data_IF_839671363490
#
_entry.id   IF_839671363490
#
_cell.length_a   1.000
_cell.length_b   1.000
_cell.length_c   1.000
_cell.angle_alpha   90.00
_cell.angle_beta   90.00
_cell.angle_gamma   90.00
#
_symmetry.space_group_name_H-M   'P 1'
#
loop_
_entity.id
_entity.type
_entity.pdbx_description
1 polymer ?
#
# COMPACT_ATOMS: atom_id res chain seq x y z
N UNK A 1 99.80 -0.23 -55.98
CA UNK A 1 99.82 1.07 -55.29
C UNK A 1 98.40 1.63 -54.70
N UNK A 2 98.34 1.98 -53.34
CA UNK A 2 97.54 3.12 -52.31
C UNK A 2 96.07 3.11 -53.03
N UNK A 3 95.08 3.18 -51.94
CA UNK A 3 95.34 3.08 -50.37
C UNK A 3 93.43 2.97 -49.81
N UNK A 4 93.64 2.48 -48.66
CA UNK A 4 91.97 1.71 -48.14
C UNK A 4 91.60 3.53 -47.46
N UNK A 5 90.03 3.39 -47.70
CA UNK A 5 89.72 4.48 -46.47
C UNK A 5 88.04 3.29 -46.54
N UNK A 6 88.26 2.52 -45.12
CA UNK A 6 87.05 2.52 -43.96
C UNK A 6 87.01 3.89 -43.64
N UNK A 7 86.08 3.87 -42.67
CA UNK A 7 85.15 3.65 -42.51
C UNK A 7 83.85 4.35 -42.14
N UNK A 8 82.46 4.70 -41.97
CA UNK A 8 81.97 4.44 -40.70
C UNK A 8 80.48 4.14 -40.06
N UNK A 9 79.90 2.94 -40.62
CA UNK A 9 78.84 2.97 -39.95
C UNK A 9 78.77 3.67 -38.76
N UNK A 10 77.50 4.83 -38.55
CA UNK A 10 76.99 5.95 -37.62
C UNK A 10 76.21 5.09 -37.03
N UNK A 11 76.66 4.22 -35.98
CA UNK A 11 75.44 3.50 -35.05
C UNK A 11 75.81 5.18 -33.89
N UNK A 12 74.65 5.86 -34.00
CA UNK A 12 74.33 6.83 -33.07
C UNK A 12 73.47 6.32 -31.76
N UNK A 13 74.25 6.43 -30.41
CA UNK A 13 73.91 5.65 -29.44
C UNK A 13 72.61 6.62 -28.84
N UNK A 14 71.51 6.16 -28.79
CA UNK A 14 70.11 6.48 -28.26
C UNK A 14 70.94 7.13 -26.70
N UNK A 15 71.50 8.27 -26.50
CA UNK A 15 71.80 8.92 -25.08
C UNK A 15 70.38 9.28 -24.74
N UNK A 16 69.79 8.56 -23.72
CA UNK A 16 69.19 9.22 -23.07
C UNK A 16 69.17 10.08 -21.60
N UNK A 17 68.54 11.46 -22.20
CA UNK A 17 69.31 12.60 -21.44
C UNK A 17 67.83 12.09 -20.05
N UNK A 18 68.45 11.92 -18.73
CA UNK A 18 67.65 12.33 -18.08
C UNK A 18 67.96 13.84 -17.03
N UNK A 19 67.07 14.96 -18.22
CA UNK A 19 67.35 16.21 -17.34
C UNK A 19 66.71 15.76 -15.94
N UNK A 20 67.62 15.75 -14.49
CA UNK A 20 66.88 16.00 -13.05
C UNK A 20 67.71 17.07 -12.76
N UNK A 21 66.77 18.01 -11.98
CA UNK A 21 67.07 19.08 -11.65
C UNK A 21 67.77 18.55 -10.51
N UNK A 22 69.09 19.39 -9.88
CA UNK A 22 69.49 18.93 -8.45
C UNK A 22 69.13 19.46 -7.74
N UNK A 23 69.16 18.73 -6.67
CA UNK A 23 68.42 19.00 -5.44
C UNK A 23 69.03 20.24 -4.56
N UNK A 24 70.23 20.65 -5.00
CA UNK A 24 70.57 21.66 -4.93
C UNK A 24 70.21 23.20 -5.21
N UNK A 25 69.93 23.08 -6.33
CA UNK A 25 68.92 24.03 -6.81
C UNK A 25 68.11 24.44 -6.86
N UNK A 26 67.34 23.53 -6.26
CA UNK A 26 65.84 23.87 -5.63
C UNK A 26 65.73 25.10 -4.95
N UNK A 27 64.69 26.46 -5.52
CA UNK A 27 64.25 27.07 -4.79
C UNK A 27 63.65 27.14 -3.18
N UNK A 28 64.68 26.88 -2.20
CA UNK A 28 64.15 26.73 -0.85
C UNK A 28 63.30 28.18 -0.17
N UNK A 29 61.58 27.88 0.70
CA UNK A 29 61.52 28.84 1.31
C UNK A 29 62.01 28.32 2.45
N UNK A 30 61.47 29.86 3.26
CA UNK A 30 62.09 29.43 4.43
C UNK A 30 61.39 28.71 5.93
N UNK A 31 61.74 28.11 6.68
CA UNK A 31 61.17 27.19 7.50
C UNK A 31 61.20 27.40 9.08
N UNK A 32 60.42 27.22 9.44
CA UNK A 32 59.76 27.37 10.72
C UNK A 32 59.27 26.71 11.46
N UNK A 33 59.48 26.52 12.60
CA UNK A 33 57.54 25.76 13.68
C UNK A 33 57.19 26.30 13.32
N UNK A 34 55.64 25.77 13.37
CA UNK A 34 54.21 26.91 13.97
C UNK A 34 54.27 28.10 14.85
N UNK A 35 54.99 27.47 16.10
CA UNK A 35 55.51 28.53 17.16
C UNK A 35 56.26 29.88 16.18
N UNK A 36 57.33 29.23 15.94
CA UNK A 36 58.47 30.58 15.20
C UNK A 36 57.33 31.00 14.35
N UNK A 37 57.13 30.48 13.02
CA UNK A 37 56.40 31.12 12.32
C UNK A 37 55.27 32.44 12.98
N UNK A 38 54.36 32.13 14.16
CA UNK A 38 53.21 33.12 14.62
C UNK A 38 54.03 33.90 15.41
N UNK A 39 55.40 33.55 15.68
CA UNK A 39 56.38 34.86 16.69
C UNK A 39 56.80 35.91 15.67
N UNK A 40 56.81 35.91 14.22
CA UNK A 40 57.58 36.88 13.70
C UNK A 40 56.56 38.16 13.66
N UNK A 41 57.58 39.05 13.69
CA UNK A 41 57.18 40.55 13.74
C UNK A 41 57.06 41.19 12.25
N UNK A 42 56.68 41.99 11.75
CA UNK A 42 56.28 42.53 10.04
C UNK A 42 56.76 41.92 9.19
N UNK A 43 55.93 40.76 8.99
CA UNK A 43 55.66 40.04 7.80
C UNK A 43 54.83 40.93 7.20
N UNK A 44 55.39 40.69 5.66
CA UNK A 44 54.39 41.79 4.50
C UNK A 44 53.34 40.43 4.16
N UNK A 45 52.09 41.24 3.64
CA UNK A 45 51.06 40.27 2.96
C UNK A 45 51.50 39.65 2.05
N UNK A 46 51.13 38.52 1.51
CA UNK A 46 51.85 37.47 0.51
C UNK A 46 53.21 36.73 0.87
N UNK A 47 53.90 36.92 1.83
CA UNK A 47 54.89 36.01 1.88
C UNK A 47 54.60 34.63 2.26
N UNK A 48 55.38 33.99 2.02
CA UNK A 48 55.14 32.35 1.61
C UNK A 48 56.21 31.89 3.29
N UNK A 49 55.92 30.77 3.73
CA UNK A 49 57.25 30.10 4.42
C UNK A 49 56.66 28.59 4.20
N UNK A 50 57.51 28.27 4.75
CA UNK A 50 57.25 26.26 5.46
C UNK A 50 57.19 26.28 6.18
N UNK A 51 56.29 26.05 7.25
CA UNK A 51 55.86 25.46 8.36
C UNK A 51 56.52 23.81 8.64
N UNK A 52 57.36 23.62 9.22
CA UNK A 52 57.90 22.52 9.41
C UNK A 52 57.50 21.57 10.42
N UNK A 53 56.64 21.92 11.61
CA UNK A 53 55.38 21.42 12.46
C UNK A 53 54.66 20.08 11.86
N UNK A 54 53.91 21.35 10.75
CA UNK A 54 52.55 20.60 9.82
C UNK A 54 53.17 20.13 8.60
N UNK A 55 54.31 20.49 8.16
CA UNK A 55 54.90 20.03 6.70
C UNK A 55 53.85 20.46 5.88
N UNK A 56 53.48 21.84 5.96
CA UNK A 56 52.51 22.87 5.03
C UNK A 56 53.37 23.81 4.40
N UNK A 57 53.14 24.58 3.32
CA UNK A 57 53.09 25.91 3.23
C UNK A 57 52.16 26.73 4.05
N UNK A 58 52.59 28.01 4.60
CA UNK A 58 51.56 28.82 4.87
C UNK A 58 51.80 30.49 3.73
N UNK A 59 50.53 31.14 4.34
CA UNK A 59 50.91 32.53 3.54
C UNK A 59 50.46 33.30 4.81
N UNK A 60 50.88 34.57 4.24
CA UNK A 60 50.84 35.75 5.13
C UNK A 60 49.53 36.52 4.68
N UNK A 61 48.32 36.46 5.67
CA UNK A 61 47.53 36.86 5.08
C UNK A 61 47.15 39.05 5.38
N UNK A 62 48.46 39.57 5.65
CA UNK A 62 48.53 40.89 5.99
C UNK A 62 47.82 40.85 8.16
N UNK A 63 47.43 39.61 8.47
CA UNK A 63 46.88 39.36 9.62
C UNK A 63 47.15 38.29 10.80
N UNK A 64 47.29 37.07 9.93
CA UNK A 64 48.25 35.66 10.27
C UNK A 64 48.51 35.05 9.26
N UNK A 65 49.67 34.19 9.78
CA UNK A 65 49.89 32.94 9.14
C UNK A 65 48.82 32.15 8.40
N UNK A 66 48.65 31.94 7.40
CA UNK A 66 46.84 30.98 7.03
C UNK A 66 47.55 30.15 6.20
N UNK A 67 47.04 28.96 6.52
CA UNK A 67 48.12 27.34 5.75
C UNK A 67 47.50 27.64 3.99
N UNK A 68 48.37 27.36 3.57
CA UNK A 68 48.20 27.11 1.66
C UNK A 68 47.34 25.65 1.64
N UNK A 69 45.88 25.91 1.30
CA UNK A 69 45.41 24.51 1.16
C UNK A 69 45.94 23.42 0.17
N UNK A 70 45.88 21.95 0.77
CA UNK A 70 46.66 20.76 0.25
C UNK A 70 44.99 20.23 -0.50
N UNK A 71 45.19 19.00 -0.99
CA UNK A 71 43.89 18.33 -1.49
C UNK A 71 43.08 17.58 -0.33
N UNK A 72 43.99 17.14 0.71
CA UNK A 72 43.37 16.88 1.64
C UNK A 72 42.47 17.80 2.91
N UNK A 73 43.08 19.13 2.93
CA UNK A 73 42.18 20.39 3.13
C UNK A 73 40.88 20.51 2.30
N UNK A 74 41.15 20.49 1.29
CA UNK A 74 39.99 20.27 0.06
C UNK A 74 39.41 18.87 0.30
N UNK A 75 39.26 17.91 0.60
CA UNK A 75 38.65 16.69 0.39
C UNK A 75 37.72 17.21 1.52
N UNK A 76 36.31 16.83 1.66
CA UNK A 76 35.42 16.84 2.20
C UNK A 76 35.38 15.97 3.34
N UNK A 77 35.01 16.30 4.90
CA UNK A 77 35.03 15.41 5.54
C UNK A 77 34.50 13.75 5.82
N UNK A 78 35.37 13.00 6.10
CA UNK A 78 34.95 11.33 5.58
C UNK A 78 33.65 10.83 6.50
N UNK A 79 33.01 11.47 5.66
CA UNK A 79 31.32 10.99 5.41
C UNK A 79 31.69 9.43 5.73
N UNK A 80 30.24 8.99 6.82
CA UNK A 80 29.92 7.52 6.96
C UNK A 80 29.81 6.52 5.66
N UNK A 81 29.69 5.58 5.29
CA UNK A 81 29.13 4.84 4.18
C UNK A 81 28.02 4.86 4.22
N UNK A 82 27.19 4.96 3.21
CA UNK A 82 25.80 4.73 3.22
C UNK A 82 25.28 5.74 3.51
N UNK A 83 25.83 7.23 3.88
CA UNK A 83 25.57 8.85 4.13
C UNK A 83 24.75 9.21 3.14
N UNK A 84 23.45 9.54 3.20
CA UNK A 84 22.85 10.89 2.09
C UNK A 84 23.32 11.81 2.46
N UNK A 85 24.14 13.12 2.40
CA UNK A 85 24.55 14.49 2.56
C UNK A 85 23.12 15.58 2.21
N UNK A 86 23.04 16.28 3.42
CA UNK A 86 22.85 17.84 3.15
C UNK A 86 23.16 18.62 3.42
N UNK A 87 22.17 20.09 3.50
CA UNK A 87 23.19 20.96 4.26
C UNK A 87 22.58 21.16 5.16
N UNK A 88 23.28 21.43 6.55
CA UNK A 88 23.08 22.02 7.50
C UNK A 88 22.58 23.70 7.63
N UNK A 89 22.51 23.83 9.08
CA UNK A 89 22.18 25.69 9.05
C UNK A 89 23.22 26.30 8.70
N UNK A 90 24.03 26.26 8.36
CA UNK A 90 25.46 27.10 7.96
C UNK A 90 25.62 26.82 6.52
N UNK A 91 24.65 26.05 5.59
CA UNK A 91 24.74 25.65 4.64
C UNK A 91 26.12 24.41 3.62
N UNK A 92 26.80 24.16 4.77
CA UNK A 92 27.74 22.95 4.70
C UNK A 92 27.15 21.59 4.96
N UNK A 93 27.74 21.04 3.81
CA UNK A 93 27.42 19.24 3.58
C UNK A 93 27.14 18.66 5.23
N UNK A 94 26.54 17.99 5.57
CA UNK A 94 26.62 17.49 6.56
C UNK A 94 25.50 16.15 6.48
N UNK A 95 25.47 14.87 7.74
CA UNK A 95 24.81 13.87 7.79
C UNK A 95 23.93 13.27 8.96
N UNK A 96 23.17 12.81 8.90
CA UNK A 96 22.30 12.61 9.86
C UNK A 96 21.69 11.00 9.60
N UNK A 97 22.78 9.57 9.55
CA UNK A 97 21.96 8.33 9.47
C UNK A 97 21.08 7.96 10.56
N UNK A 98 20.54 7.97 11.37
CA UNK A 98 19.41 7.82 12.24
C UNK A 98 18.34 8.58 11.08
N UNK A 99 18.62 9.80 10.07
CA UNK A 99 17.05 10.08 9.98
C UNK A 99 16.35 9.63 8.25
N UNK A 100 18.32 9.74 7.61
CA UNK A 100 17.66 9.13 6.43
C UNK A 100 19.76 8.53 6.03
N UNK A 101 19.22 7.36 5.40
CA UNK A 101 20.55 6.74 5.24
C UNK A 101 20.43 5.48 4.19
N UNK A 102 21.39 5.21 3.47
CA UNK A 102 21.11 4.07 1.96
C UNK A 102 22.11 3.03 2.59
N UNK A 103 21.39 1.95 2.90
CA UNK A 103 22.09 0.67 3.41
C UNK A 103 22.78 0.05 1.96
N UNK A 104 23.92 -0.14 2.14
CA UNK A 104 24.83 0.03 0.83
C UNK A 104 24.84 -1.84 0.57
N UNK A 105 24.95 -2.41 1.90
CA UNK A 105 25.05 -3.58 1.89
C UNK A 105 23.65 -4.76 1.49
N UNK A 106 22.18 -4.25 1.85
CA UNK A 106 21.21 -4.77 1.68
C UNK A 106 20.70 -3.95 0.45
N UNK A 107 21.09 -2.96 -0.08
CA UNK A 107 20.81 -1.53 -1.27
C UNK A 107 19.68 -1.27 -0.72
N UNK A 108 18.99 -0.81 0.83
CA UNK A 108 18.00 -0.33 0.89
C UNK A 108 17.77 0.79 1.50
N UNK A 109 16.71 2.39 1.21
CA UNK A 109 16.40 3.28 1.85
C UNK A 109 15.44 3.08 3.47
N UNK A 110 16.29 3.47 4.07
CA UNK A 110 15.64 4.39 5.70
C UNK A 110 15.61 5.39 5.85
N UNK A 111 14.47 5.50 6.31
CA UNK A 111 13.73 7.06 6.66
C UNK A 111 13.54 7.24 8.13
N UNK A 112 14.30 7.52 8.83
CA UNK A 112 13.81 7.60 10.42
C UNK A 112 14.89 6.44 10.82
N UNK A 113 15.47 5.14 10.41
CA UNK A 113 16.28 3.98 10.82
C UNK A 113 17.12 3.78 10.00
N UNK A 114 18.45 3.34 10.22
CA UNK A 114 19.29 2.91 9.26
C UNK A 114 19.79 1.77 9.26
N UNK A 115 18.56 0.68 10.33
CA UNK A 115 18.85 -0.78 9.53
C UNK A 115 17.24 -1.19 8.84
N UNK A 116 16.98 -0.23 7.92
CA UNK A 116 15.86 -0.92 7.10
C UNK A 116 15.74 -2.31 7.01
N UNK A 117 14.52 -3.15 7.02
CA UNK A 117 13.86 -4.68 6.67
C UNK A 117 13.35 -4.53 5.44
N UNK A 118 12.61 -3.32 4.82
CA UNK A 118 12.34 -3.62 3.68
C UNK A 118 13.20 -2.83 2.26
N UNK A 119 12.74 -3.04 1.44
CA UNK A 119 13.51 -1.23 0.28
C UNK A 119 13.39 -0.03 0.33
N UNK A 120 12.35 0.11 0.64
CA UNK A 120 12.42 1.87 1.25
C UNK A 120 11.48 1.44 2.50
N UNK A 121 12.08 1.70 3.77
CA UNK A 121 11.83 1.67 5.43
C UNK A 121 11.30 3.21 5.96
N UNK A 122 10.31 3.71 6.21
CA UNK A 122 9.94 4.97 6.97
C UNK A 122 9.53 4.54 8.42
N UNK A 123 10.37 4.67 9.41
CA UNK A 123 9.61 4.13 10.59
C UNK A 123 9.30 5.48 11.17
N UNK A 124 7.66 5.64 11.14
CA UNK A 124 6.64 6.68 11.16
C UNK A 124 5.76 6.88 10.15
N UNK A 125 4.80 7.75 10.75
CA UNK A 125 3.49 8.01 9.60
C UNK A 125 3.94 9.06 7.80
N UNK A 126 3.75 8.25 7.15
CA UNK A 126 3.49 8.88 5.48
C UNK A 126 2.75 9.53 5.17
N UNK A 127 2.56 10.42 4.88
CA UNK A 127 1.46 11.44 4.36
C UNK A 127 2.02 11.57 2.36
N UNK A 128 0.88 10.68 2.02
CA UNK A 128 1.09 10.66 0.10
C UNK A 128 -0.32 11.07 -0.38
N UNK A 129 -0.01 11.75 -1.56
CA UNK A 129 -1.01 11.68 -2.60
C UNK A 129 -1.85 10.98 -2.98
N UNK A 130 -1.31 9.82 -3.38
CA UNK A 130 -1.80 8.26 -3.39
C UNK A 130 -0.94 7.29 -3.46
N UNK A 131 -1.00 6.30 -3.85
CA UNK A 131 -0.20 4.74 -3.22
C UNK A 131 -0.50 3.83 -4.61
N UNK A 132 0.93 3.96 -5.57
CA UNK A 132 -0.06 3.31 -6.81
C UNK A 132 0.63 1.34 -6.52
N UNK A 133 0.52 0.46 -5.71
CA UNK A 133 0.43 -0.49 -5.60
C UNK A 133 0.09 -1.11 -6.24
N UNK A 134 0.94 -2.89 -6.29
CA UNK A 134 0.77 -4.10 -7.39
C UNK A 134 -0.44 -4.71 -7.30
N UNK A 135 -0.95 -5.79 -7.56
CA UNK A 135 -2.16 -6.44 -7.15
C UNK A 135 -2.17 -6.75 -6.46
N UNK A 136 -1.17 -7.38 -5.87
CA UNK A 136 -1.01 -8.46 -5.12
C UNK A 136 -1.71 -10.09 -5.53
N UNK A 137 -1.60 -11.08 -4.34
CA UNK A 137 -2.75 -12.19 -4.41
C UNK A 137 -3.40 -12.78 -3.28
N UNK A 138 -3.93 -13.66 -2.96
CA UNK A 138 -4.53 -14.40 -2.25
C UNK A 138 -3.66 -14.63 -0.30
N UNK A 139 -2.85 -14.97 -0.99
CA UNK A 139 -1.73 -15.36 -0.24
C UNK A 139 0.13 -14.19 -0.34
N UNK A 140 -0.39 -13.22 -0.99
CA UNK A 140 0.26 -12.20 -0.65
C UNK A 140 -0.20 -10.94 -1.10
N UNK A 141 -1.49 -10.17 -0.38
CA UNK A 141 -1.68 -8.74 -0.45
C UNK A 141 -1.30 -7.83 -0.56
N UNK A 142 -1.24 -6.40 -1.59
CA UNK A 142 -0.22 -5.60 -2.06
C UNK A 142 -0.35 -4.45 -0.99
N UNK A 143 -1.69 -4.31 -0.25
CA UNK A 143 -1.30 -3.93 1.27
C UNK A 143 -1.61 -5.01 2.26
N UNK A 144 -0.83 -4.70 3.26
CA UNK A 144 -0.92 -5.87 3.97
C UNK A 144 0.47 -5.84 5.41
N UNK A 145 0.71 -6.49 6.20
CA UNK A 145 1.16 -6.22 7.57
C UNK A 145 2.52 -6.82 7.79
N UNK A 146 3.31 -5.95 8.66
CA UNK A 146 4.71 -6.67 9.17
C UNK A 146 4.45 -7.73 10.00
N UNK A 147 5.14 -9.02 10.04
CA UNK A 147 4.80 -10.60 10.42
C UNK A 147 3.26 -11.08 9.81
N UNK A 148 2.87 -10.27 9.31
CA UNK A 148 1.44 -11.32 8.81
C UNK A 148 1.36 -10.71 7.19
N UNK A 149 1.97 -11.59 6.55
CA UNK A 149 2.09 -11.03 5.03
C UNK A 149 1.03 -11.95 4.06
N UNK A 150 0.14 -12.32 4.71
CA UNK A 150 -1.32 -12.97 3.97
C UNK A 150 -2.88 -12.64 4.40
N UNK A 151 -2.94 -11.95 5.53
CA UNK A 151 -3.98 -10.83 5.74
C UNK A 151 -3.68 -9.46 5.01
N UNK A 152 -4.60 -8.86 4.54
CA UNK A 152 -4.70 -7.66 3.83
C UNK A 152 -5.79 -7.11 2.56
N UNK A 153 -5.22 -6.48 2.09
CA UNK A 153 -6.17 -5.64 0.23
C UNK A 153 -5.09 -6.39 -0.63
N UNK A 154 -6.13 -6.49 -1.99
CA UNK A 154 -5.57 -7.01 -3.10
C UNK A 154 -6.56 -6.75 -4.32
N UNK A 155 -5.79 -7.11 -5.21
CA UNK A 155 -7.34 -7.21 -6.68
C UNK A 155 -6.56 -8.53 -7.25
N UNK A 156 -7.35 -9.01 -8.55
CA UNK A 156 -8.00 -10.27 -8.98
C UNK A 156 -7.74 -9.67 -10.17
N UNK A 157 -8.56 -8.64 -10.58
CA UNK A 157 -8.91 -7.98 -11.75
C UNK A 157 -9.16 -6.58 -11.69
N UNK A 158 -9.63 -5.89 -12.71
CA UNK A 158 -10.14 -4.27 -12.87
C UNK A 158 -11.69 -4.66 -12.44
N UNK A 159 -11.63 -2.96 -11.12
CA UNK A 159 -12.55 -3.08 -10.66
C UNK A 159 -13.00 -4.10 -9.87
N UNK A 160 -12.02 -4.62 -9.19
CA UNK A 160 -12.29 -5.40 -7.96
C UNK A 160 -11.30 -5.07 -6.67
N UNK A 161 -12.05 -5.44 -5.76
CA UNK A 161 -10.80 -5.07 -4.36
C UNK A 161 -11.26 -6.31 -3.20
N UNK A 162 -10.37 -7.23 -2.71
CA UNK A 162 -10.02 -8.25 -2.07
C UNK A 162 -10.10 -8.44 -0.66
N UNK A 163 -10.09 -8.71 0.41
CA UNK A 163 -9.76 -8.90 1.69
C UNK A 163 -9.33 -10.25 1.66
N UNK A 164 -7.90 -10.51 1.89
CA UNK A 164 -7.63 -11.40 2.79
C UNK A 164 -7.10 -11.65 4.38
N UNK A 165 -7.40 -12.76 4.84
CA UNK A 165 -7.55 -12.94 6.07
C UNK A 165 -6.52 -14.54 5.89
N UNK A 166 -5.32 -14.61 6.35
CA UNK A 166 -4.84 -16.07 6.79
C UNK A 166 -4.27 -16.88 5.44
N UNK A 167 -4.75 -16.40 4.22
CA UNK A 167 -4.41 -16.86 2.83
C UNK A 167 -5.84 -17.83 2.48
N UNK A 168 -7.07 -16.73 3.33
CA UNK A 168 -8.50 -16.75 2.43
C UNK A 168 -8.81 -16.14 2.43
N UNK A 169 -9.68 -15.71 0.92
CA UNK A 169 -10.58 -14.36 0.75
C UNK A 169 -11.79 -14.34 1.43
N UNK A 170 -11.66 -13.14 2.79
CA UNK A 170 -12.76 -13.19 3.27
C UNK A 170 -14.14 -12.48 2.76
N UNK A 171 -13.58 -11.37 1.69
CA UNK A 171 -14.53 -10.28 0.68
C UNK A 171 -14.20 -10.19 0.10
N UNK A 172 -15.12 -10.18 -1.26
CA UNK A 172 -14.86 -9.52 -2.39
C UNK A 172 -15.80 -8.54 -2.80
N UNK A 173 -15.18 -7.21 -3.13
CA UNK A 173 -16.56 -6.14 -3.70
C UNK A 173 -15.94 -6.21 -5.06
N UNK A 174 -16.84 -6.63 -6.15
CA UNK A 174 -16.84 -6.63 -7.60
C UNK A 174 -17.63 -5.61 -8.46
N UNK A 175 -17.49 -5.26 -9.21
CA UNK A 175 -18.44 -4.76 -10.10
C UNK A 175 -18.56 -5.94 -11.38
N UNK A 176 -20.18 -6.04 -10.85
CA UNK A 176 -21.17 -7.57 -11.63
C UNK A 176 -21.30 -6.58 -13.23
N UNK A 177 -21.72 -5.12 -13.26
CA UNK A 177 -22.42 -4.58 -14.49
C UNK A 177 -21.88 -3.05 -15.05
N UNK A 178 -22.05 -2.54 -15.88
CA UNK A 178 -21.76 -1.51 -15.91
C UNK A 178 -21.86 -0.23 -14.84
N UNK A 179 -23.26 -0.48 -14.16
CA UNK A 179 -23.70 0.83 -12.54
C UNK A 179 -23.36 -0.27 -11.47
N UNK A 180 -23.16 -1.53 -11.29
CA UNK A 180 -23.56 -1.63 -9.85
C UNK A 180 -22.25 -2.23 -9.22
N UNK A 181 -22.18 -2.66 -7.99
CA UNK A 181 -20.87 -3.34 -7.22
C UNK A 181 -21.87 -4.17 -6.62
N UNK A 182 -21.19 -5.35 -6.15
CA UNK A 182 -21.93 -6.32 -5.08
C UNK A 182 -20.70 -6.27 -3.77
N UNK A 183 -20.67 -7.19 -2.81
CA UNK A 183 -19.95 -7.96 -1.61
C UNK A 183 -20.38 -8.80 -1.73
N UNK A 184 -19.34 -9.61 -1.94
CA UNK A 184 -19.39 -11.55 -1.94
C UNK A 184 -18.47 -11.66 -0.70
N UNK A 185 -19.07 -12.72 -0.07
CA UNK A 185 -18.49 -13.09 1.29
C UNK A 185 -18.73 -14.97 1.37
N UNK A 186 -17.83 -15.35 0.76
CA UNK A 186 -17.90 -17.21 0.45
C UNK A 186 -18.45 -17.94 1.55
N UNK A 187 -17.82 -17.60 2.53
CA UNK A 187 -18.47 -18.03 3.87
C UNK A 187 -19.34 -17.88 5.05
N UNK A 188 -19.24 -16.94 5.81
CA UNK A 188 -20.02 -16.68 6.15
C UNK A 188 -20.41 -15.10 7.16
N UNK A 189 -21.42 -14.74 7.03
CA UNK A 189 -21.67 -12.73 6.96
C UNK A 189 -22.61 -13.32 8.93
N UNK A 190 -21.77 -12.41 9.72
CA UNK A 190 -22.26 -12.34 11.17
C UNK A 190 -22.96 -10.95 11.21
N UNK A 191 -23.85 -10.76 11.79
CA UNK A 191 -24.30 -9.47 12.21
C UNK A 191 -24.96 -9.25 13.48
N UNK A 192 -24.66 -7.83 14.32
CA UNK A 192 -24.73 -7.97 15.26
C UNK A 192 -24.11 -8.88 16.53
N UNK A 193 -22.83 -9.44 15.87
CA UNK A 193 -22.13 -10.23 17.30
C UNK A 193 -21.27 -8.64 17.88
N UNK A 194 -20.97 -9.20 19.13
CA UNK A 194 -19.71 -8.52 20.15
C UNK A 194 -18.97 -8.88 19.36
N UNK A 195 -17.56 -7.53 19.49
CA UNK A 195 -16.13 -8.11 19.14
C UNK A 195 -15.22 -7.40 19.73
N UNK A 196 -15.06 -8.37 20.73
CA UNK A 196 -13.41 -7.53 21.64
C UNK A 196 -13.00 -6.37 20.89
N UNK A 197 -12.62 -5.20 21.72
CA UNK A 197 -12.06 -4.24 20.88
C UNK A 197 -10.46 -4.59 20.63
N UNK A 198 -9.77 -5.74 20.98
CA UNK A 198 -7.92 -6.06 21.06
C UNK A 198 -7.49 -7.25 21.35
N UNK A 199 -7.96 -8.32 20.60
CA UNK A 199 -7.82 -9.41 20.48
C UNK A 199 -8.36 -10.41 19.13
N UNK A 200 -7.74 -11.20 18.76
CA UNK A 200 -8.24 -12.17 18.20
C UNK A 200 -9.44 -12.53 18.67
N UNK A 201 -10.60 -12.80 17.53
CA UNK A 201 -11.74 -12.71 17.92
C UNK A 201 -12.02 -14.01 18.66
N UNK A 202 -12.14 -14.27 20.06
CA UNK A 202 -12.38 -15.81 20.50
C UNK A 202 -14.15 -16.05 20.49
N UNK A 203 -14.80 -15.06 20.00
CA UNK A 203 -16.87 -15.34 20.08
C UNK A 203 -16.76 -16.35 19.35
N UNK A 204 -18.37 -16.70 19.20
CA UNK A 204 -19.36 -18.15 18.65
C UNK A 204 -18.84 -17.42 17.37
N UNK A 205 -18.60 -18.55 16.31
CA UNK A 205 -18.77 -18.46 15.25
C UNK A 205 -20.14 -18.19 14.82
N UNK A 206 -20.95 -17.52 13.42
CA UNK A 206 -21.57 -17.67 13.06
C UNK A 206 -21.93 -18.75 12.97
N UNK A 207 -23.56 -18.92 12.34
CA UNK A 207 -23.76 -20.43 12.57
C UNK A 207 -24.82 -20.31 11.36
N UNK A 208 -25.29 -19.86 10.46
CA UNK A 208 -25.52 -19.91 9.27
C UNK A 208 -24.76 -18.82 8.41
N UNK A 209 -24.83 -19.02 7.11
CA UNK A 209 -24.27 -17.95 5.98
C UNK A 209 -25.02 -16.67 6.19
N UNK A 210 -25.43 -16.33 6.77
CA UNK A 210 -26.17 -14.96 7.19
C UNK A 210 -26.68 -15.45 8.65
N UNK A 211 -25.83 -14.91 9.27
CA UNK A 211 -26.55 -14.96 10.86
C UNK A 211 -27.14 -13.87 11.36
N UNK A 212 -28.03 -13.08 11.78
CA UNK A 212 -28.22 -12.32 11.80
C UNK A 212 -29.03 -12.21 14.01
N UNK A 213 -28.29 -11.58 14.71
CA UNK A 213 -28.67 -12.03 16.40
C UNK A 213 -29.74 -11.08 16.51
N UNK A 214 -30.28 -9.92 15.99
CA UNK A 214 -30.98 -8.69 16.02
C UNK A 214 -32.66 -8.73 14.81
N UNK A 215 -33.39 -8.04 14.93
CA UNK A 215 -34.32 -8.05 14.05
C UNK A 215 -33.89 -7.71 12.63
N UNK A 216 -34.54 -8.28 11.65
CA UNK A 216 -34.99 -7.82 10.13
C UNK A 216 -35.94 -7.65 9.75
N UNK A 217 -35.87 -5.95 9.49
CA UNK A 217 -37.30 -5.49 8.59
C UNK A 217 -37.56 -5.97 7.29
N UNK A 218 -38.45 -6.28 7.11
CA UNK A 218 -38.94 -6.83 5.42
C UNK A 218 -40.28 -5.75 4.92
N UNK A 219 -40.34 -5.85 3.36
CA UNK A 219 -41.58 -4.81 2.93
C UNK A 219 -42.57 -5.68 3.51
N UNK A 220 -43.54 -4.44 3.69
CA UNK A 220 -45.28 -4.69 4.32
C UNK A 220 -45.83 -3.91 3.59
N UNK A 221 -46.94 -4.43 2.80
CA UNK A 221 -48.30 -3.16 1.93
C UNK A 221 -48.96 -3.67 2.34
N UNK A 222 -50.37 -2.84 2.30
CA UNK A 222 -52.03 -3.19 1.85
C UNK A 222 -52.16 -2.46 0.79
N UNK A 223 -52.87 -3.96 0.24
CA UNK A 223 -53.69 -3.64 -1.28
C UNK A 223 -54.52 -2.48 -1.72
N UNK A 224 -54.59 -1.38 -2.32
CA UNK A 224 -55.69 -0.89 -2.91
C UNK A 224 -56.56 -0.99 -4.77
N UNK A 225 -55.83 -2.09 -4.84
CA UNK A 225 -56.74 -2.77 -5.79
C UNK A 225 -55.87 -4.19 -6.21
N UNK A 226 -56.28 -4.70 -7.31
CA UNK A 226 -55.32 -6.06 -7.99
C UNK A 226 -53.76 -5.44 -7.79
N UNK A 227 -53.06 -6.54 -7.72
CA UNK A 227 -51.34 -6.58 -7.16
C UNK A 227 -50.78 -7.52 -8.01
N UNK A 228 -49.59 -7.56 -8.39
CA UNK A 228 -48.47 -8.90 -9.53
C UNK A 228 -47.61 -8.32 -8.12
N UNK A 229 -46.94 -9.43 -7.98
CA UNK A 229 -45.99 -9.41 -7.03
C UNK A 229 -44.63 -9.16 -7.71
N UNK A 230 -43.04 -8.74 -7.16
CA UNK A 230 -42.42 -8.51 -7.77
C UNK A 230 -41.37 -8.92 -6.71
N UNK A 231 -39.53 -8.66 -7.14
CA UNK A 231 -38.88 -8.25 -5.91
C UNK A 231 -39.11 -7.45 -4.85
N UNK A 232 -39.88 -6.60 -5.02
CA UNK A 232 -40.03 -5.52 -3.40
C UNK A 232 -40.80 -5.83 -2.46
N UNK A 233 -41.76 -7.19 -2.88
CA UNK A 233 -42.50 -7.30 -1.78
C UNK A 233 -42.29 -8.22 -1.17
N UNK A 234 -43.13 -8.70 0.03
CA UNK A 234 -42.39 -9.48 0.82
C UNK A 234 -43.79 -9.87 2.14
N UNK A 235 -44.66 -9.42 2.28
CA UNK A 235 -45.73 -9.17 3.56
C UNK A 235 -46.60 -8.22 2.39
N UNK A 236 -47.77 -8.97 2.65
CA UNK A 236 -48.95 -8.08 1.99
C UNK A 236 -50.42 -8.74 2.48
N UNK A 237 -50.93 -7.52 3.02
CA UNK A 237 -52.25 -7.39 3.81
C UNK A 237 -53.23 -6.88 2.10
N UNK A 238 -54.37 -8.06 2.35
CA UNK A 238 -55.71 -7.39 1.83
C UNK A 238 -56.17 -6.45 1.86
N UNK A 239 -56.19 -5.27 1.88
CA UNK A 239 -57.03 -4.25 1.92
C UNK A 239 -58.49 -4.13 1.32
N UNK A 240 -58.86 -5.04 0.40
CA UNK A 240 -60.34 -5.20 0.10
C UNK A 240 -59.97 -6.80 -1.13
N UNK A 241 -60.50 -7.68 -1.56
CA UNK A 241 -61.22 -8.31 -2.40
C UNK A 241 -60.07 -8.57 -3.33
N UNK A 242 -58.97 -7.84 -3.49
CA UNK A 242 -57.98 -7.96 -4.43
C UNK A 242 -57.22 -9.37 -4.97
N UNK A 243 -57.16 -9.43 -6.56
CA UNK A 243 -56.73 -10.50 -7.05
C UNK A 243 -54.70 -10.44 -6.76
N UNK A 244 -54.06 -11.58 -6.62
CA UNK A 244 -52.79 -11.29 -6.54
C UNK A 244 -51.81 -12.38 -7.53
N UNK A 245 -51.06 -11.91 -8.45
CA UNK A 245 -50.63 -12.77 -9.18
C UNK A 245 -49.22 -12.99 -8.71
N UNK A 246 -48.96 -13.80 -8.43
CA UNK A 246 -47.74 -14.45 -7.99
C UNK A 246 -46.57 -14.23 -8.83
N UNK A 247 -45.27 -14.10 -9.41
CA UNK A 247 -44.38 -14.01 -10.47
C UNK A 247 -44.12 -15.93 -11.03
N UNK A 248 -43.30 -16.15 -12.19
CA UNK A 248 -43.13 -16.68 -12.33
C UNK A 248 -42.31 -17.82 -11.80
N UNK A 249 -42.62 -18.98 -10.54
CA UNK A 249 -41.72 -19.53 -10.10
C UNK A 249 -39.78 -19.56 -9.92
N UNK A 250 -40.15 -20.09 -11.24
CA UNK A 250 -38.63 -20.09 -12.08
C UNK A 250 -37.62 -19.30 -11.86
N UNK A 251 -37.90 -18.04 -11.68
CA UNK A 251 -37.34 -16.64 -12.03
C UNK A 251 -36.98 -16.62 -10.26
N UNK A 252 -37.31 -17.14 -9.61
CA UNK A 252 -37.75 -16.28 -7.66
C UNK A 252 -37.54 -17.51 -7.06
N UNK A 253 -36.97 -19.10 -7.04
CA UNK A 253 -36.45 -20.09 -5.96
C UNK A 253 -36.12 -19.52 -4.85
N UNK A 254 -36.92 -19.78 -3.96
CA UNK A 254 -36.67 -19.42 -2.06
C UNK A 254 -37.42 -18.50 -2.01
N UNK A 255 -37.97 -17.55 -3.04
CA UNK A 255 -38.45 -16.39 -2.25
C UNK A 255 -39.58 -16.82 -1.51
N UNK A 256 -39.61 -15.95 -0.50
CA UNK A 256 -41.21 -16.11 -0.11
C UNK A 256 -42.09 -14.96 0.21
N UNK A 257 -43.35 -14.86 0.04
CA UNK A 257 -44.34 -14.00 0.67
C UNK A 257 -45.17 -14.51 1.80
N UNK A 258 -45.38 -13.46 2.29
CA UNK A 258 -46.69 -13.62 3.18
C UNK A 258 -47.63 -12.85 2.81
N UNK A 259 -48.80 -13.37 2.91
CA UNK A 259 -50.31 -13.04 2.08
C UNK A 259 -51.07 -13.29 3.68
N UNK A 260 -51.63 -12.27 4.12
CA UNK A 260 -52.68 -11.91 4.59
C UNK A 260 -54.21 -11.38 4.23
N UNK A 261 -55.34 -12.32 4.17
CA UNK A 261 -56.62 -11.86 3.79
C UNK A 261 -57.12 -11.25 5.30
N UNK A 262 -57.84 -9.98 5.72
CA UNK A 262 -58.33 -10.24 6.85
C UNK A 262 -59.80 -9.86 6.52
N UNK A 263 -60.29 -10.14 5.39
CA UNK A 263 -61.81 -9.71 5.10
C UNK A 263 -62.64 -11.14 5.73
N UNK A 264 -64.21 -10.47 6.12
CA UNK A 264 -64.49 -11.06 6.76
C UNK A 264 -65.63 -12.66 5.78
N UNK A 265 -65.25 -13.97 6.42
CA UNK A 265 -66.03 -15.22 5.65
C UNK A 265 -67.08 -14.49 5.33
N UNK A 266 -67.98 -14.76 4.07
CA UNK A 266 -69.66 -15.02 4.25
C UNK A 266 -70.41 -13.86 3.74
N UNK A 267 -68.97 -12.80 2.94
CA UNK A 267 -69.53 -11.70 2.44
C UNK A 267 -69.32 -12.52 0.60
N UNK A 268 -69.34 -13.43 0.49
CA UNK A 268 -69.14 -13.60 -1.20
C UNK A 268 -67.68 -13.05 -2.08
N UNK A 269 -66.98 -12.65 -1.30
CA UNK A 269 -65.87 -11.91 -1.79
C UNK A 269 -64.32 -12.61 -0.91
N UNK A 270 -63.82 -13.44 -2.56
CA UNK A 270 -62.83 -14.26 -2.40
C UNK A 270 -61.97 -13.40 -3.24
N UNK A 271 -60.35 -13.00 -2.91
CA UNK A 271 -59.43 -12.97 -3.44
C UNK A 271 -58.84 -13.56 -4.45
N UNK A 272 -58.62 -13.97 -5.20
CA UNK A 272 -57.91 -14.88 -6.00
C UNK A 272 -56.30 -15.02 -6.40
N UNK A 273 -55.75 -15.57 -6.45
CA UNK A 273 -54.47 -15.97 -6.66
C UNK A 273 -53.94 -16.78 -7.63
N UNK A 274 -52.60 -16.34 -8.16
CA UNK A 274 -51.80 -17.43 -9.18
C UNK A 274 -51.80 -18.77 -8.91
N UNK A 275 -52.11 -19.91 -9.22
CA UNK A 275 -51.88 -21.02 -8.91
C UNK A 275 -51.11 -21.30 -7.69
N UNK A 276 -50.75 -21.87 -6.56
CA UNK A 276 -49.75 -22.92 -5.70
C UNK A 276 -50.12 -23.76 -5.43
N UNK A 277 -49.63 -24.55 -5.11
CA UNK A 277 -49.71 -26.16 -3.84
C UNK A 277 -49.79 -25.54 -2.69
N UNK A 278 -51.36 -25.95 -2.16
CA UNK A 278 -51.31 -26.12 -0.80
C UNK A 278 -50.49 -27.40 0.43
N UNK A 279 -51.06 -27.27 1.26
CA UNK A 279 -50.14 -27.79 2.40
C UNK A 279 -50.28 -29.61 1.94
N UNK A 280 -51.56 -30.06 1.33
CA UNK A 280 -51.90 -31.39 0.47
C UNK A 280 -50.81 -31.51 -0.57
N UNK A 281 -50.30 -30.89 -1.37
CA UNK A 281 -49.61 -30.69 -2.66
C UNK A 281 -50.67 -30.44 -3.86
N UNK A 282 -51.78 -30.29 -3.71
CA UNK A 282 -52.75 -29.77 -4.64
C UNK A 282 -52.93 -28.74 -5.32
N UNK A 283 -53.46 -28.27 -6.25
CA UNK A 283 -53.47 -26.77 -6.54
C UNK A 283 -54.85 -26.07 -6.22
N UNK A 284 -54.60 -24.85 -5.95
CA UNK A 284 -55.45 -23.48 -5.27
C UNK A 284 -54.77 -22.43 -5.80
N UNK A 285 -55.84 -21.27 -6.14
CA UNK A 285 -56.04 -20.50 -6.76
C UNK A 285 -57.01 -19.02 -5.97
N UNK A 286 -57.67 -19.78 -4.48
CA UNK A 286 -57.39 -18.90 -3.64
C UNK A 286 -56.90 -18.63 -2.27
N UNK A 287 -57.40 -17.20 -2.53
CA UNK A 287 -57.23 -16.89 -1.08
C UNK A 287 -57.95 -16.80 0.21
N UNK A 288 -58.34 -18.31 0.72
CA UNK A 288 -59.49 -17.88 2.26
C UNK A 288 -59.24 -16.52 2.88
N UNK A 289 -60.79 -16.24 3.20
CA UNK A 289 -61.24 -15.24 4.05
C UNK A 289 -60.14 -15.18 5.29
N UNK A 290 -60.22 -14.42 6.25
CA UNK A 290 -59.29 -14.71 7.47
C UNK A 290 -58.25 -15.75 8.08
N UNK A 291 -57.44 -15.59 6.83
CA UNK A 291 -55.91 -16.82 6.63
C UNK A 291 -54.72 -15.83 6.63
N UNK A 292 -53.95 -16.29 6.81
CA UNK A 292 -53.09 -16.21 6.24
C UNK A 292 -51.72 -17.10 5.42
N UNK A 293 -51.25 -16.82 4.58
CA UNK A 293 -50.27 -18.08 3.56
C UNK A 293 -49.33 -17.60 4.06
N UNK A 294 -48.63 -18.50 3.61
CA UNK A 294 -47.07 -18.00 3.75
C UNK A 294 -46.84 -19.14 2.50
N UNK A 295 -45.86 -18.69 0.80
CA UNK A 295 -45.96 -18.98 0.03
C UNK A 295 -44.62 -18.76 -0.83
N UNK A 296 -43.73 -20.16 -0.79
CA UNK A 296 -42.34 -20.35 -0.95
C UNK A 296 -42.14 -21.02 -2.28
N UNK A 297 -41.53 -20.12 -3.61
CA UNK A 297 -41.03 -20.69 -4.57
C UNK A 297 -40.10 -21.86 -4.27
N UNK A 298 -40.58 -23.18 -4.90
CA UNK A 298 -39.47 -23.81 -5.38
C UNK A 298 -38.72 -24.03 -6.39
N UNK A 299 -39.00 -22.84 -7.04
CA UNK A 299 -38.29 -23.03 -8.73
C UNK A 299 -39.31 -23.89 -9.75
N UNK A 300 -40.17 -24.15 -9.47
CA UNK A 300 -41.32 -24.86 -10.58
C UNK A 300 -42.57 -24.32 -10.12
N UNK A 301 -42.76 -24.33 -8.73
CA UNK A 301 -44.32 -24.19 -8.13
C UNK A 301 -43.70 -22.73 -7.07
N UNK A 302 -45.10 -22.29 -6.33
CA UNK A 302 -45.18 -21.84 -5.38
C UNK A 302 -46.13 -22.90 -4.52
N UNK A 303 -45.18 -23.17 -3.25
CA UNK A 303 -45.24 -23.61 -2.14
C UNK A 303 -45.72 -23.44 -1.26
N UNK A 304 -47.03 -23.81 -0.83
CA UNK A 304 -47.98 -23.44 0.50
C UNK A 304 -47.05 -23.78 1.75
N UNK A 305 -46.06 -23.23 2.67
CA UNK A 305 -45.70 -23.87 3.86
C UNK A 305 -45.86 -23.40 5.10
N UNK A 306 -46.65 -22.65 5.09
CA UNK A 306 -47.68 -22.29 6.59
C UNK A 306 -48.93 -22.48 6.25
#
# INVERSE_FOLDING_TARGET
>A
MKKQILPLMLLAPLLNCFAQIDANLLLGLTSATTTEMNAITGSLEGSILYNSTEKRMYLYNASNWEKIPDITDLLPPTFTEGSILFANTSGAPDEDNNQIFWDSTNNRLGIGTNTPTNKVQVTGAIRSAGLLNSDGNQGEPSFRFNGDTDTGMYRTATNELNFSVGNKEAIRIDKYSSTNSQVLISERLGIGFDLPEDAAYTGVDANSTLDVKGSVSTAIDVTTGDLTLDDTHHTIILGGAHNITLPDASTCKGRIYIIKNPILFGLGITANISTYKSLLGLNVSLILSQKTIWLQSDGTDWQQIQ
#
